data_IF_663099644714
#
_entry.id   IF_663099644714
#
_cell.length_a   1.000
_cell.length_b   1.000
_cell.length_c   1.000
_cell.angle_alpha   90.00
_cell.angle_beta   90.00
_cell.angle_gamma   90.00
#
_symmetry.space_group_name_H-M   'P 1'
#
loop_
_entity.id
_entity.type
_entity.pdbx_description
1 polymer ?
#
# COMPACT_ATOMS: atom_id res chain seq x y z
N UNK A 1 -1.93 -17.07 -2.42
CA UNK A 1 -0.34 -16.73 -2.37
C UNK A 1 -0.21 -18.38 -1.48
N UNK A 2 0.65 -18.93 -1.75
CA UNK A 2 1.04 -19.64 -0.63
C UNK A 2 1.76 -19.56 0.82
N UNK A 3 1.34 -20.03 1.93
CA UNK A 3 1.53 -19.14 3.12
C UNK A 3 3.53 -19.24 3.30
N UNK A 4 3.75 -18.26 4.37
CA UNK A 4 5.09 -18.11 4.29
C UNK A 4 5.44 -18.95 5.48
N UNK A 5 6.00 -20.35 6.06
CA UNK A 5 6.11 -20.72 7.07
C UNK A 5 7.28 -20.32 8.08
N UNK A 6 8.05 -19.13 7.51
CA UNK A 6 9.26 -19.04 8.24
C UNK A 6 8.61 -17.56 9.25
N UNK A 7 7.41 -16.49 8.37
CA UNK A 7 7.15 -15.69 9.50
C UNK A 7 5.98 -16.24 10.17
N UNK A 8 5.41 -17.12 10.00
CA UNK A 8 4.45 -18.06 10.83
C UNK A 8 5.18 -18.18 11.88
N UNK A 9 6.31 -19.46 11.67
CA UNK A 9 6.84 -20.11 12.58
C UNK A 9 7.81 -18.77 13.70
N UNK A 10 8.06 -17.94 13.27
CA UNK A 10 8.44 -16.63 13.52
C UNK A 10 7.98 -15.55 14.95
N UNK A 11 6.32 -15.42 14.43
CA UNK A 11 5.45 -15.24 15.23
C UNK A 11 5.31 -15.90 16.05
N UNK A 12 5.07 -17.67 15.94
CA UNK A 12 4.59 -19.13 17.05
C UNK A 12 6.14 -18.68 18.02
N UNK A 13 6.85 -18.66 17.59
CA UNK A 13 8.45 -18.91 18.79
C UNK A 13 8.17 -17.67 19.23
N UNK A 14 7.75 -16.27 19.19
CA UNK A 14 7.44 -14.83 19.89
C UNK A 14 6.10 -15.15 20.84
N UNK A 15 5.10 -16.06 20.43
CA UNK A 15 4.25 -16.34 21.54
C UNK A 15 4.28 -16.78 22.18
N UNK A 16 5.41 -18.00 21.77
CA UNK A 16 6.29 -19.25 23.43
C UNK A 16 5.32 -20.73 22.42
N UNK A 17 5.07 -20.66 21.08
CA UNK A 17 4.38 -22.03 20.41
C UNK A 17 5.41 -22.06 19.85
N UNK A 18 5.20 -23.85 19.42
CA UNK A 18 5.86 -24.85 18.89
C UNK A 18 6.02 -24.34 16.86
N UNK A 19 7.34 -24.02 16.81
CA UNK A 19 6.85 -24.30 14.69
C UNK A 19 6.48 -25.06 14.33
N UNK A 20 5.81 -24.67 12.89
CA UNK A 20 5.04 -25.76 12.28
C UNK A 20 6.09 -26.12 10.91
N UNK A 21 5.79 -27.44 11.08
CA UNK A 21 6.65 -28.29 9.85
C UNK A 21 5.73 -27.98 8.30
N UNK A 22 4.33 -28.03 8.62
CA UNK A 22 3.49 -27.79 7.06
C UNK A 22 2.10 -27.47 8.13
N UNK A 23 1.34 -27.08 6.98
CA UNK A 23 0.12 -26.12 7.43
C UNK A 23 -1.05 -27.23 7.61
N UNK A 24 -1.00 -28.58 6.34
CA UNK A 24 -1.79 -29.22 6.48
C UNK A 24 -2.27 -30.05 7.55
N UNK A 25 -1.04 -30.55 8.60
CA UNK A 25 -1.01 -31.01 9.16
C UNK A 25 -1.11 -30.67 10.31
N UNK A 26 -1.31 -29.48 11.08
CA UNK A 26 -1.46 -28.62 12.03
C UNK A 26 -2.93 -28.14 12.29
N UNK A 27 -3.68 -28.83 13.24
CA UNK A 27 -5.44 -28.40 13.95
C UNK A 27 -5.58 -27.39 13.56
N UNK A 28 -4.09 -26.27 13.54
CA UNK A 28 -4.23 -24.75 13.51
C UNK A 28 -4.03 -24.50 12.13
N UNK A 29 -3.78 -25.26 10.95
CA UNK A 29 -2.84 -24.47 10.10
C UNK A 29 -3.74 -23.82 9.26
N UNK A 30 -5.66 -23.84 8.95
CA UNK A 30 -6.49 -23.22 8.76
C UNK A 30 -6.60 -22.10 9.43
N UNK A 31 -6.39 -21.71 10.27
CA UNK A 31 -6.53 -20.43 11.37
C UNK A 31 -5.44 -19.43 11.00
N UNK A 32 -4.39 -20.44 11.22
CA UNK A 32 -3.02 -19.70 10.44
C UNK A 32 -2.91 -19.30 9.26
N UNK A 33 -3.48 -19.74 8.12
CA UNK A 33 -3.75 -19.07 6.87
C UNK A 33 -4.46 -18.50 6.44
N UNK A 34 -5.77 -18.08 7.28
CA UNK A 34 -6.66 -17.21 7.08
C UNK A 34 -6.34 -15.89 7.59
N UNK A 35 -5.58 -15.73 8.86
CA UNK A 35 -5.25 -15.10 9.38
C UNK A 35 -3.80 -13.92 8.98
N UNK A 36 -2.75 -15.23 8.70
CA UNK A 36 -1.84 -14.78 7.74
C UNK A 36 -2.24 -13.73 6.43
N UNK A 37 -2.86 -14.15 5.78
CA UNK A 37 -3.43 -13.28 4.04
C UNK A 37 -4.41 -12.19 4.67
N UNK A 38 -4.88 -12.20 5.96
CA UNK A 38 -5.48 -11.16 6.30
C UNK A 38 -4.71 -9.82 7.11
N UNK A 39 -3.80 -10.34 7.98
CA UNK A 39 -2.76 -9.60 8.11
C UNK A 39 -1.82 -8.88 7.02
N UNK A 40 -1.46 -9.60 6.24
CA UNK A 40 -0.59 -9.46 5.07
C UNK A 40 -1.42 -8.21 4.26
N UNK A 41 -2.53 -8.30 3.87
CA UNK A 41 -3.21 -7.57 2.87
C UNK A 41 -3.58 -6.04 3.78
N UNK A 42 -3.91 -6.52 4.94
CA UNK A 42 -3.82 -5.23 5.87
C UNK A 42 -2.74 -4.37 5.75
N UNK A 43 -1.12 -5.12 5.82
CA UNK A 43 0.05 -4.64 6.12
C UNK A 43 0.64 -3.45 4.69
N UNK A 44 0.02 -4.53 3.54
CA UNK A 44 0.48 -3.81 2.32
C UNK A 44 -0.37 -2.36 2.02
N UNK A 45 -1.75 -2.59 2.47
CA UNK A 45 -2.49 -2.01 2.16
C UNK A 45 -2.39 -0.41 3.09
N UNK A 46 -2.16 -0.70 4.55
CA UNK A 46 -2.06 0.49 5.56
C UNK A 46 -0.47 1.37 4.82
N UNK A 47 0.08 1.09 4.57
CA UNK A 47 1.69 1.49 4.70
C UNK A 47 2.24 1.08 2.90
N UNK A 48 2.61 2.83 1.88
CA UNK A 48 2.95 2.42 0.86
C UNK A 48 4.89 1.85 1.16
N UNK A 49 4.83 0.60 1.52
CA UNK A 49 6.02 0.07 1.31
C UNK A 49 6.41 0.05 0.11
N UNK A 50 7.89 0.99 -0.24
CA UNK A 50 8.70 0.86 -1.26
C UNK A 50 8.75 -0.04 -2.49
N UNK A 51 8.97 -1.52 -1.71
CA UNK A 51 9.19 -2.47 -2.54
C UNK A 51 7.83 -3.19 -3.09
N UNK A 52 6.75 -2.80 -2.78
CA UNK A 52 5.89 -3.05 -3.12
C UNK A 52 4.70 -2.27 -3.81
N UNK A 53 5.27 -0.46 -3.72
CA UNK A 53 4.57 0.18 -5.02
C UNK A 53 5.34 0.42 -6.45
N UNK A 54 4.63 -0.15 -6.96
CA UNK A 54 4.81 0.28 -8.53
C UNK A 54 4.50 1.33 -9.25
N UNK A 55 5.06 1.52 -10.25
CA UNK A 55 4.53 2.48 -11.43
C UNK A 55 4.87 1.81 -12.51
N UNK A 56 2.87 2.21 -13.28
CA UNK A 56 3.21 2.12 -14.28
C UNK A 56 1.86 2.62 -15.31
N UNK A 57 2.30 2.92 -16.73
CA UNK A 57 1.74 3.15 -17.41
C UNK A 57 0.59 2.70 -18.01
N UNK A 58 -0.82 2.75 -18.02
CA UNK A 58 -1.95 2.28 -18.77
C UNK A 58 -2.41 2.68 -19.97
N UNK A 59 -2.44 2.11 -20.74
CA UNK A 59 -3.28 1.87 -22.00
C UNK A 59 -4.69 1.63 -21.61
N UNK A 60 -5.29 2.45 -22.58
CA UNK A 60 -6.88 2.51 -22.47
C UNK A 60 -7.01 1.78 -23.09
N UNK A 61 -8.73 0.88 -22.43
CA UNK A 61 -8.92 -0.24 -23.27
C UNK A 61 -10.31 0.40 -24.80
N UNK A 62 -10.12 -0.94 -25.51
CA UNK A 62 -10.26 -0.31 -26.81
C UNK A 62 -12.08 -0.31 -26.90
N UNK A 63 -12.30 -0.47 -25.55
CA UNK A 63 -14.09 -0.23 -25.43
C UNK A 63 -14.20 1.31 -25.13
N UNK A 64 -15.30 1.60 -25.85
CA UNK A 64 -15.87 3.08 -25.78
C UNK A 64 -15.92 3.14 -23.99
N UNK A 65 -16.16 4.69 -23.14
CA UNK A 65 -16.23 4.66 -22.32
C UNK A 65 -17.61 4.69 -21.86
N UNK A 66 -17.64 4.01 -21.15
CA UNK A 66 -19.60 4.24 -20.80
C UNK A 66 -19.74 5.21 -19.29
N UNK A 67 -18.64 6.10 -19.43
CA UNK A 67 -19.03 7.43 -18.19
C UNK A 67 -19.15 8.39 -18.74
N UNK A 68 -20.05 9.07 -18.37
CA UNK A 68 -20.99 10.38 -19.04
C UNK A 68 -19.69 11.74 -18.90
N UNK A 69 -18.29 11.90 -18.16
CA UNK A 69 -17.59 12.63 -18.23
C UNK A 69 -16.32 12.60 -18.63
N UNK A 70 -15.98 11.01 -18.66
CA UNK A 70 -14.77 10.66 -19.22
C UNK A 70 -14.59 9.89 -20.63
N UNK A 71 -13.54 10.52 -21.43
CA UNK A 71 -13.32 9.90 -22.66
C UNK A 71 -12.84 8.57 -22.68
N UNK A 72 -11.71 7.83 -21.53
CA UNK A 72 -10.99 6.66 -22.08
C UNK A 72 -11.14 6.41 -20.62
N UNK A 73 -11.09 4.83 -20.74
CA UNK A 73 -11.69 3.52 -19.21
C UNK A 73 -10.28 2.98 -19.55
N UNK A 74 -9.89 2.53 -18.33
CA UNK A 74 -8.49 1.51 -18.14
C UNK A 74 -9.32 0.26 -17.19
N UNK A 75 -8.08 -0.61 -16.92
CA UNK A 75 -8.24 -1.41 -15.97
C UNK A 75 -7.05 -1.41 -15.32
N UNK A 76 -7.34 -1.86 -13.62
CA UNK A 76 -6.50 -1.56 -13.23
C UNK A 76 -5.58 -2.76 -13.34
N UNK A 77 -4.52 -2.94 -13.13
CA UNK A 77 -3.50 -4.43 -12.76
C UNK A 77 -4.08 -5.26 -12.25
N UNK A 78 -3.77 -6.25 -12.20
CA UNK A 78 -4.18 -7.76 -11.51
C UNK A 78 -3.88 -7.97 -10.13
N UNK A 79 -2.48 -7.30 -10.56
CA UNK A 79 -1.94 -7.37 -8.94
C UNK A 79 -1.91 -6.41 -7.82
N UNK A 80 -3.11 -5.41 -8.68
CA UNK A 80 -3.37 -3.72 -7.67
C UNK A 80 -3.58 -4.31 -6.18
N UNK A 81 -3.55 -3.97 -5.14
CA UNK A 81 -4.28 -4.13 -3.93
C UNK A 81 -4.62 -2.76 -3.54
N UNK A 82 -4.29 -2.09 -3.52
CA UNK A 82 -4.51 -0.16 -3.45
C UNK A 82 -4.09 0.86 -4.13
N UNK A 83 -5.04 1.46 -5.06
CA UNK A 83 -4.75 2.68 -6.20
C UNK A 83 -3.83 3.55 -4.89
N UNK A 84 -3.03 4.43 -5.22
CA UNK A 84 -2.54 5.42 -4.47
C UNK A 84 -2.96 6.54 -4.98
N UNK A 85 -2.84 6.89 -6.75
CA UNK A 85 -3.07 8.07 -7.63
C UNK A 85 -2.29 7.80 -8.82
N UNK A 86 -2.67 8.89 -9.23
CA UNK A 86 -2.36 8.99 -10.72
C UNK A 86 -0.92 9.94 -10.74
N UNK A 87 0.18 9.63 -11.46
CA UNK A 87 1.57 10.48 -11.17
C UNK A 87 2.05 11.84 -11.62
N UNK A 88 2.26 12.74 -11.10
CA UNK A 88 2.38 13.84 -11.49
C UNK A 88 2.76 14.18 -13.04
N UNK A 89 3.62 13.09 -14.18
CA UNK A 89 3.37 13.18 -15.38
C UNK A 89 2.07 13.27 -16.51
N UNK A 90 1.36 12.94 -15.49
CA UNK A 90 -0.42 13.62 -16.09
C UNK A 90 -0.86 14.72 -15.78
N UNK A 91 -0.26 15.55 -14.20
CA UNK A 91 -0.63 16.77 -13.94
C UNK A 91 0.22 18.18 -15.39
N UNK A 92 0.78 17.30 -16.34
CA UNK A 92 1.56 18.38 -17.17
C UNK A 92 0.25 18.23 -18.21
N UNK A 93 -0.74 18.18 -18.29
CA UNK A 93 -1.78 18.62 -19.42
C UNK A 93 -1.66 20.17 -19.80
N UNK A 94 -0.97 20.69 -20.60
CA UNK A 94 -1.20 21.98 -20.64
C UNK A 94 -1.08 23.04 -19.58
N UNK A 95 -0.16 24.08 -19.31
CA UNK A 95 -0.93 25.22 -18.31
C UNK A 95 -1.26 25.93 -19.03
N UNK A 96 -1.90 26.29 -19.74
CA UNK A 96 -3.05 26.94 -20.79
C UNK A 96 -4.48 26.50 -19.89
N UNK A 97 -4.61 25.15 -19.98
CA UNK A 97 -6.03 24.26 -19.37
C UNK A 97 -6.19 24.43 -17.62
N UNK A 98 -4.91 25.47 -17.35
CA UNK A 98 -4.93 25.57 -15.29
C UNK A 98 -6.32 26.57 -15.18
N UNK A 99 -7.03 26.84 -15.66
CA UNK A 99 -7.74 27.85 -15.19
C UNK A 99 -9.31 27.54 -14.95
N UNK A 100 -9.51 26.06 -15.13
CA UNK A 100 -11.03 26.16 -14.95
C UNK A 100 -11.30 24.46 -14.51
N UNK A 101 -10.21 23.79 -13.44
CA UNK A 101 -10.41 22.43 -12.74
C UNK A 101 -10.07 22.25 -11.90
N UNK A 102 -11.12 22.63 -10.62
CA UNK A 102 -11.16 22.10 -9.65
C UNK A 102 -11.58 20.63 -9.66
N UNK A 103 -11.88 20.03 -10.19
CA UNK A 103 -12.38 19.15 -11.09
C UNK A 103 -11.30 17.63 -10.87
N UNK A 104 -12.22 16.93 -10.30
CA UNK A 104 -10.97 15.62 -9.84
C UNK A 104 -10.92 14.89 -11.74
N UNK A 105 -9.50 14.86 -11.94
CA UNK A 105 -8.77 14.91 -12.92
C UNK A 105 -9.29 13.29 -13.59
N UNK A 106 -9.71 12.36 -12.30
CA UNK A 106 -9.93 10.81 -12.75
C UNK A 106 -11.10 10.18 -11.89
N UNK A 107 -11.83 8.95 -12.07
CA UNK A 107 -12.85 8.49 -11.24
C UNK A 107 -12.76 7.25 -11.40
N UNK A 108 -12.70 6.62 -10.31
CA UNK A 108 -12.46 4.82 -10.35
C UNK A 108 -13.63 4.18 -10.07
N UNK A 109 -14.28 3.29 -10.78
CA UNK A 109 -15.30 2.88 -10.76
C UNK A 109 -14.93 1.06 -10.50
N UNK A 110 -15.38 0.45 -9.48
CA UNK A 110 -14.46 -0.83 -9.03
C UNK A 110 -13.04 -1.13 -9.80
N UNK A 111 -12.66 -1.85 -10.36
CA UNK A 111 -11.34 -2.28 -11.00
C UNK A 111 -11.33 -1.48 -12.19
N UNK A 112 -12.03 -0.30 -12.64
CA UNK A 112 -11.97 0.34 -13.67
C UNK A 112 -11.67 1.72 -13.31
N UNK A 113 -10.77 2.94 -14.12
CA UNK A 113 -10.12 3.57 -14.19
C UNK A 113 -10.65 4.98 -15.45
N UNK A 114 -11.12 6.20 -15.06
CA UNK A 114 -12.16 6.52 -15.66
C UNK A 114 -11.03 8.20 -16.54
N UNK A 115 -10.64 8.29 -17.42
CA UNK A 115 -9.79 9.61 -17.23
C UNK A 115 -9.59 10.26 -18.82
N UNK A 116 -9.21 11.42 -18.70
CA UNK A 116 -9.82 12.46 -20.11
C UNK A 116 -8.21 11.95 -21.03
N UNK A 117 -7.02 11.63 -20.30
CA UNK A 117 -5.72 11.61 -20.83
C UNK A 117 -5.71 10.04 -21.80
N UNK A 118 -5.04 9.89 -22.65
CA UNK A 118 -4.54 8.48 -23.49
C UNK A 118 -3.18 7.60 -22.79
N UNK A 119 -2.61 8.39 -22.09
CA UNK A 119 -1.48 7.71 -21.47
C UNK A 119 -1.89 7.89 -20.23
N UNK A 120 -2.05 6.78 -18.63
CA UNK A 120 -2.26 7.04 -17.71
C UNK A 120 -1.33 6.40 -16.85
N UNK A 121 -0.10 7.39 -16.44
CA UNK A 121 0.83 7.36 -15.77
C UNK A 121 -0.10 7.05 -14.00
N UNK A 122 0.25 5.48 -13.58
CA UNK A 122 -0.53 5.64 -12.06
C UNK A 122 0.07 4.69 -11.26
N UNK A 123 0.41 5.20 -9.95
CA UNK A 123 1.53 4.63 -8.35
C UNK A 123 0.28 3.93 -8.23
N UNK A 124 0.63 2.69 -7.98
CA UNK A 124 0.08 1.72 -6.53
C UNK A 124 0.55 0.84 -6.03
N UNK A 125 -0.44 0.43 -4.73
CA UNK A 125 0.81 -0.75 -4.04
C UNK A 125 0.06 -2.59 -5.04
N UNK A 126 1.69 -3.46 -5.45
CA UNK A 126 1.34 -4.84 -5.66
C UNK A 126 0.97 -5.52 -4.66
N UNK A 127 0.61 -6.67 -5.27
CA UNK A 127 0.35 -7.82 -4.25
C UNK A 127 1.97 -8.58 -4.54
N UNK A 128 2.97 -8.64 -3.90
CA UNK A 128 4.49 -9.32 -4.09
C UNK A 128 4.38 -9.84 -3.26
N UNK A 129 5.49 -10.99 -3.87
CA UNK A 129 6.05 -12.33 -3.51
C UNK A 129 7.06 -12.05 -2.35
N UNK A 130 6.52 -13.10 -1.10
CA UNK A 130 6.97 -12.97 -0.11
C UNK A 130 8.80 -12.67 0.01
N UNK A 131 9.97 -13.14 -1.55
CA UNK A 131 10.96 -12.51 -1.51
C UNK A 131 11.53 -11.38 -1.63
N UNK A 132 10.87 -10.49 -2.10
CA UNK A 132 10.75 -9.41 -2.06
C UNK A 132 10.82 -8.48 -0.83
N UNK A 133 10.01 -9.29 0.41
CA UNK A 133 10.16 -8.46 2.24
C UNK A 133 11.07 -7.93 2.50
N UNK A 134 11.21 -6.74 2.95
CA UNK A 134 12.75 -6.55 3.91
C UNK A 134 12.35 -6.93 5.17
N UNK A 135 13.56 -6.66 5.79
CA UNK A 135 13.61 -7.44 7.13
C UNK A 135 12.47 -6.62 8.07
N UNK A 136 12.81 -5.83 7.90
CA UNK A 136 11.66 -4.69 9.01
C UNK A 136 10.15 -5.02 8.14
N UNK A 137 9.83 -5.59 7.25
CA UNK A 137 8.73 -5.29 7.02
C UNK A 137 7.94 -7.29 7.56
N UNK A 138 9.09 -8.14 7.41
CA UNK A 138 8.71 -9.39 7.74
C UNK A 138 8.69 -9.33 9.55
N UNK A 139 9.37 -8.81 10.39
CA UNK A 139 9.78 -8.04 11.55
C UNK A 139 8.13 -7.28 11.71
N UNK A 140 7.45 -6.66 11.51
CA UNK A 140 6.56 -5.99 11.85
C UNK A 140 5.49 -7.19 11.00
N UNK A 141 5.26 -7.45 10.10
CA UNK A 141 4.30 -8.38 10.08
C UNK A 141 4.41 -9.84 11.18
N UNK A 142 5.64 -10.23 11.24
CA UNK A 142 5.45 -11.24 12.69
C UNK A 142 4.97 -10.93 13.64
N UNK A 143 4.79 -9.76 14.11
CA UNK A 143 4.60 -8.87 15.25
C UNK A 143 3.31 -8.98 14.81
N UNK A 144 2.73 -8.06 14.25
CA UNK A 144 1.01 -8.21 13.89
C UNK A 144 0.49 -9.65 14.14
N UNK A 145 1.49 -10.68 13.37
CA UNK A 145 0.53 -11.86 13.27
C UNK A 145 0.55 -12.71 14.64
N UNK A 146 1.44 -12.35 15.35
CA UNK A 146 1.80 -12.77 16.75
C UNK A 146 0.67 -11.79 17.84
N UNK A 147 0.34 -10.92 17.62
CA UNK A 147 -0.89 -10.28 18.43
C UNK A 147 -2.31 -10.78 18.15
N UNK A 148 -2.66 -11.10 16.78
CA UNK A 148 -4.11 -11.68 16.25
C UNK A 148 -4.16 -13.36 16.53
N UNK A 149 -2.92 -13.85 16.77
CA UNK A 149 -2.72 -15.62 16.97
C UNK A 149 -2.65 -15.45 18.28
N UNK A 150 -2.44 -14.70 19.14
CA UNK A 150 -2.26 -14.31 21.25
C UNK A 150 -3.79 -14.51 21.39
N UNK A 151 -4.61 -13.80 20.96
CA UNK A 151 -5.96 -14.08 20.92
C UNK A 151 -6.56 -15.28 20.80
N UNK A 152 -6.49 -15.83 19.80
CA UNK A 152 -6.96 -16.95 18.98
C UNK A 152 -6.30 -18.29 19.80
N UNK A 153 -5.60 -18.35 20.08
CA UNK A 153 -4.29 -19.22 20.75
C UNK A 153 -4.04 -19.42 22.05
N UNK A 154 -4.06 -18.61 22.84
CA UNK A 154 -3.10 -18.46 24.38
C UNK A 154 -4.59 -17.57 25.11
N UNK A 155 -5.40 -16.96 24.37
CA UNK A 155 -6.48 -15.92 25.12
C UNK A 155 -5.85 -14.69 25.71
N UNK A 156 -4.70 -14.32 25.77
CA UNK A 156 -4.00 -13.47 27.21
C UNK A 156 -3.58 -12.46 26.42
N UNK A 157 -4.80 -11.06 26.88
CA UNK A 157 -4.68 -9.47 26.06
C UNK A 157 -3.48 -8.91 27.00
N UNK A 158 -2.27 -9.15 27.61
CA UNK A 158 -1.18 -8.95 27.80
C UNK A 158 -0.14 -8.79 26.22
N UNK A 159 -0.03 -9.87 25.83
CA UNK A 159 0.83 -10.20 24.89
C UNK A 159 0.41 -9.91 23.71
N UNK A 160 -1.17 -9.32 23.54
CA UNK A 160 -1.60 -8.85 22.12
C UNK A 160 -1.15 -7.43 22.57
N UNK A 161 -1.61 -6.77 23.56
CA UNK A 161 -0.70 -5.29 23.75
C UNK A 161 0.82 -5.41 23.71
N UNK A 162 1.54 -6.06 23.77
CA UNK A 162 2.77 -6.44 23.97
C UNK A 162 3.59 -6.43 22.41
N UNK A 163 2.67 -7.08 21.40
CA UNK A 163 2.97 -7.34 19.92
C UNK A 163 2.77 -6.29 19.35
N UNK A 164 1.59 -5.71 19.42
CA UNK A 164 1.06 -4.22 18.99
C UNK A 164 2.16 -3.43 19.31
N UNK A 165 2.21 -3.35 20.67
CA UNK A 165 3.44 -2.05 21.03
C UNK A 165 5.01 -2.28 19.81
N UNK A 166 5.34 -3.31 19.92
CA UNK A 166 5.88 -3.93 19.44
C UNK A 166 5.84 -3.56 17.36
N UNK A 167 5.04 -3.56 16.96
CA UNK A 167 4.49 -3.68 15.86
C UNK A 167 4.85 -2.09 15.33
N UNK A 168 4.33 -1.33 16.17
CA UNK A 168 4.00 -0.30 15.95
C UNK A 168 5.54 0.65 16.37
N UNK A 169 6.78 -0.07 17.54
CA UNK A 169 8.12 0.37 16.90
C UNK A 169 8.64 0.19 15.83
N UNK A 170 8.68 -1.02 15.16
CA UNK A 170 8.97 -1.87 14.00
C UNK A 170 8.30 -0.76 12.75
N UNK A 171 7.38 -0.53 13.17
CA UNK A 171 6.86 0.60 11.64
C UNK A 171 7.76 1.98 11.83
N UNK A 172 7.78 2.24 12.91
CA UNK A 172 8.50 3.70 13.37
C UNK A 172 10.33 3.76 12.42
N UNK A 173 10.63 2.35 13.00
CA UNK A 173 11.90 1.94 12.29
C UNK A 173 11.94 2.18 10.79
N UNK A 174 10.79 1.06 10.64
CA UNK A 174 10.87 1.02 9.14
C UNK A 174 10.54 2.82 8.11
N UNK A 175 9.80 3.37 8.75
CA UNK A 175 9.96 5.31 8.47
C UNK A 175 11.63 5.57 8.85
N UNK A 176 12.11 5.28 9.80
CA UNK A 176 13.62 5.88 9.90
C UNK A 176 14.82 5.28 9.03
N UNK A 177 14.42 3.97 8.76
CA UNK A 177 14.69 3.64 7.50
C UNK A 177 14.64 3.91 5.93
N UNK A 178 13.54 4.92 5.86
CA UNK A 178 12.91 4.97 4.53
C UNK A 178 12.70 4.04 3.75
N UNK A 179 12.40 3.13 4.58
CA UNK A 179 11.85 1.69 3.86
C UNK A 179 9.71 1.80 3.40
N UNK A 180 9.30 2.85 4.32
CA UNK A 180 7.56 3.11 3.67
C UNK A 180 7.73 4.82 2.99
N UNK A 181 6.68 4.74 2.19
CA UNK A 181 7.04 6.08 1.39
C UNK A 181 6.33 7.34 2.23
N UNK A 182 6.82 8.01 2.72
CA UNK A 182 6.12 9.11 3.28
C UNK A 182 5.79 9.92 1.96
N UNK A 183 4.78 10.06 2.15
CA UNK A 183 4.18 10.97 0.89
C UNK A 183 4.52 12.64 1.16
N UNK A 184 5.85 12.73 0.47
CA UNK A 184 6.03 14.42 0.46
C UNK A 184 4.62 14.99 0.04
N UNK A 185 3.93 15.23 0.45
CA UNK A 185 2.67 16.51 0.25
C UNK A 185 4.08 18.07 -0.64
N UNK A 186 3.86 17.75 -1.98
CA UNK A 186 4.04 18.80 -2.48
C UNK A 186 3.38 20.12 -2.04
N UNK A 187 3.99 20.93 -1.48
CA UNK A 187 3.71 22.33 -1.06
C UNK A 187 2.54 22.79 -1.51
N UNK A 188 1.59 22.76 -1.81
CA UNK A 188 0.16 23.64 -2.38
C UNK A 188 1.33 25.01 -2.81
N UNK A 189 1.15 25.41 -4.21
CA UNK A 189 2.63 26.37 -5.09
C UNK A 189 1.94 27.76 -4.55
N UNK A 190 0.31 27.47 -3.84
CA UNK A 190 -0.51 28.55 -2.96
C UNK A 190 0.35 28.83 -1.38
N UNK A 191 1.33 27.80 -0.65
CA UNK A 191 1.87 28.18 0.14
C UNK A 191 2.66 29.51 0.33
N UNK A 192 2.51 30.31 0.93
CA UNK A 192 2.93 31.63 0.99
C UNK A 192 4.17 31.77 1.08
N UNK A 193 5.47 31.23 1.30
CA UNK A 193 6.52 30.63 1.04
C UNK A 193 6.72 30.84 -0.83
N UNK A 194 5.87 29.91 -1.27
CA UNK A 194 5.98 30.01 -2.62
C UNK A 194 5.87 31.75 -3.71
N UNK A 195 4.53 32.35 -3.30
CA UNK A 195 4.55 33.74 -3.13
C UNK A 195 5.92 34.97 -2.80
N UNK A 196 6.43 34.31 -2.03
CA UNK A 196 7.66 35.07 -1.68
C UNK A 196 8.80 34.94 -2.46
N UNK A 197 9.09 33.96 -2.83
CA UNK A 197 10.21 33.50 -3.89
C UNK A 197 9.70 34.20 -5.52
N UNK A 198 8.39 34.38 -5.36
CA UNK A 198 7.83 34.89 -7.16
C UNK A 198 8.58 36.86 -6.79
N UNK A 199 8.41 37.68 -5.86
CA UNK A 199 8.51 38.86 -5.59
C UNK A 199 10.09 39.31 -5.45
N UNK A 200 11.10 38.20 -5.59
CA UNK A 200 12.33 38.60 -5.15
C UNK A 200 13.10 38.60 -6.85
N UNK A 201 12.38 38.13 -7.39
CA UNK A 201 12.80 38.20 -9.27
C UNK A 201 11.94 39.21 -10.54
N UNK A 202 11.77 40.20 -9.72
CA UNK A 202 10.83 41.53 -10.04
C UNK A 202 12.09 42.79 -9.47
N UNK A 203 13.18 42.84 -9.85
CA UNK A 203 13.95 43.96 -9.41
C UNK A 203 15.23 43.43 -10.56
#
# INVERSE_FOLDING_TARGET
MVMNTEIVNWALIKIGESPVSSNAQSPLGKILNIVYEEVRLQLLSLYPWKFATKRTILAPLAEESDHPRFKYKYELPSDCILFRGISEYNKIADLRDYKASSGTFYEIAGKNIYAHTNELYIKYIADVDDKLYTQTFKEAFANKLASELSIKVMQNVELVQLYEAKYQQTLQQAIEHNEIECDTEEMPENTWLAIREGWRNVY
#
